data_IF_456180428574
#
_entry.id   IF_456180428574
#
_cell.length_a   1.000
_cell.length_b   1.000
_cell.length_c   1.000
_cell.angle_alpha   90.00
_cell.angle_beta   90.00
_cell.angle_gamma   90.00
#
_symmetry.space_group_name_H-M   'P 1'
#
loop_
_entity.id
_entity.type
_entity.pdbx_description
1 polymer ?
#
# COMPACT_ATOMS: atom_id res chain seq x y z
N UNK A 1 -6.44 12.99 28.26
CA UNK A 1 -6.37 12.54 26.59
C UNK A 1 -5.76 11.66 26.86
N UNK A 2 -4.48 10.81 26.92
CA UNK A 2 -3.42 9.82 26.92
C UNK A 2 -2.80 9.48 27.92
N UNK A 3 -3.86 8.70 29.02
CA UNK A 3 -3.62 7.70 29.78
C UNK A 3 -2.67 8.29 30.79
N UNK A 4 -2.04 7.42 31.82
CA UNK A 4 -0.93 7.91 32.88
C UNK A 4 0.10 7.67 31.80
N UNK A 5 0.30 6.77 31.36
CA UNK A 5 1.70 6.67 30.73
C UNK A 5 2.40 7.50 29.38
N UNK A 6 1.60 8.53 29.39
CA UNK A 6 1.97 10.17 28.49
C UNK A 6 2.37 10.92 28.82
N UNK A 7 2.82 10.70 30.38
CA UNK A 7 3.92 11.92 31.35
C UNK A 7 5.09 10.99 31.39
N UNK A 8 5.76 9.40 31.00
CA UNK A 8 6.93 9.46 30.47
C UNK A 8 7.51 9.86 29.35
N UNK A 9 6.61 10.02 28.49
CA UNK A 9 6.81 10.47 26.74
C UNK A 9 6.66 12.19 27.16
N UNK A 10 6.58 13.07 27.94
CA UNK A 10 6.59 14.73 28.30
C UNK A 10 7.44 15.47 28.44
N UNK A 11 7.77 16.13 27.90
CA UNK A 11 8.87 17.74 28.46
C UNK A 11 7.83 18.78 28.62
N UNK A 12 8.21 19.64 29.28
CA UNK A 12 7.39 20.82 29.88
C UNK A 12 8.38 22.40 29.33
N UNK A 13 7.58 22.81 28.58
CA UNK A 13 8.60 24.26 27.72
C UNK A 13 8.10 25.23 28.32
N UNK A 14 8.87 25.49 29.13
CA UNK A 14 8.86 27.08 29.55
C UNK A 14 9.10 28.20 28.32
N UNK A 15 8.47 29.01 28.08
CA UNK A 15 8.94 30.08 27.57
C UNK A 15 8.81 31.56 27.78
N UNK A 16 9.90 32.71 27.82
CA UNK A 16 10.05 33.68 28.33
C UNK A 16 10.32 35.04 27.45
N UNK A 17 9.82 36.21 27.43
CA UNK A 17 10.15 37.18 26.33
C UNK A 17 10.93 38.48 27.13
N UNK A 18 12.26 38.18 27.72
CA UNK A 18 12.68 39.12 28.26
C UNK A 18 12.37 39.83 29.89
N UNK A 19 11.02 39.57 30.46
CA UNK A 19 11.44 40.39 31.51
C UNK A 19 11.49 39.78 32.96
N UNK A 20 11.48 38.57 32.83
CA UNK A 20 12.25 37.64 34.07
C UNK A 20 13.45 38.10 34.10
N UNK A 21 14.41 38.95 34.39
CA UNK A 21 15.98 39.11 34.40
C UNK A 21 16.70 39.00 35.70
N UNK A 22 16.44 38.07 36.55
CA UNK A 22 16.78 38.14 38.00
C UNK A 22 16.56 36.83 39.20
N UNK A 23 15.77 35.62 37.96
CA UNK A 23 15.21 34.56 38.70
C UNK A 23 15.31 33.83 38.03
N UNK A 24 16.26 32.38 38.18
CA UNK A 24 16.35 31.12 38.00
C UNK A 24 15.26 30.48 37.37
N UNK A 25 15.04 29.31 36.46
CA UNK A 25 13.81 28.43 36.59
C UNK A 25 13.37 27.61 37.07
N UNK A 26 14.96 27.04 37.94
CA UNK A 26 14.72 26.71 39.64
C UNK A 26 14.04 26.88 40.52
N UNK A 27 14.60 27.98 40.61
CA UNK A 27 13.69 29.09 41.71
C UNK A 27 12.41 29.92 41.50
N UNK A 28 12.19 29.71 40.12
CA UNK A 28 10.12 29.97 39.79
C UNK A 28 9.54 28.97 40.08
N UNK A 29 10.35 27.72 39.61
CA UNK A 29 9.89 26.18 39.90
C UNK A 29 9.52 26.05 42.19
N UNK A 30 10.46 26.59 42.31
CA UNK A 30 10.44 26.72 43.53
C UNK A 30 9.39 27.59 44.80
N UNK A 31 9.17 28.65 43.73
CA UNK A 31 8.20 29.67 44.83
C UNK A 31 6.95 29.69 43.72
N UNK A 32 7.15 28.77 42.93
CA UNK A 32 5.67 28.11 42.23
C UNK A 32 4.69 27.49 42.71
N UNK A 33 3.76 27.29 42.18
CA UNK A 33 3.02 26.28 43.35
C UNK A 33 2.83 25.17 42.76
N UNK A 34 1.97 24.56 43.87
CA UNK A 34 1.86 23.13 44.37
C UNK A 34 1.49 22.14 43.21
N UNK A 35 0.43 22.69 42.35
CA UNK A 35 0.10 22.43 40.97
C UNK A 35 1.87 22.35 40.13
N UNK A 36 2.02 23.77 39.97
CA UNK A 36 3.38 22.99 38.81
C UNK A 36 4.70 22.44 39.24
N UNK A 37 4.76 22.37 40.70
CA UNK A 37 5.91 21.61 41.37
C UNK A 37 5.39 19.68 40.94
N UNK A 38 3.72 19.47 40.90
CA UNK A 38 3.44 18.18 40.81
C UNK A 38 3.35 18.00 39.09
N UNK A 39 3.34 19.04 38.27
CA UNK A 39 2.71 19.07 36.91
C UNK A 39 4.59 18.74 36.27
N UNK A 40 5.84 19.02 36.89
CA UNK A 40 6.94 19.29 36.65
C UNK A 40 7.93 17.73 37.01
N UNK A 41 7.00 17.43 38.21
CA UNK A 41 7.44 15.83 38.89
C UNK A 41 6.79 14.85 37.89
N UNK A 42 5.63 14.83 37.66
CA UNK A 42 4.78 13.98 36.79
C UNK A 42 5.46 14.16 35.35
N UNK A 43 6.38 14.44 34.74
CA UNK A 43 7.17 14.84 33.57
C UNK A 43 8.27 14.31 34.41
N UNK A 44 8.84 13.39 35.14
CA UNK A 44 9.78 13.27 35.48
C UNK A 44 11.14 14.31 36.01
N UNK A 45 10.82 15.61 35.88
CA UNK A 45 11.16 16.26 35.97
C UNK A 45 11.94 17.08 35.00
N UNK A 46 11.53 16.47 33.74
CA UNK A 46 12.09 16.83 32.17
C UNK A 46 10.98 18.68 31.94
N UNK A 47 11.98 19.09 32.16
CA UNK A 47 11.57 20.68 31.30
C UNK A 47 12.90 21.33 30.67
N UNK A 48 12.08 22.49 30.00
CA UNK A 48 13.63 23.12 28.83
C UNK A 48 12.67 24.50 29.07
N UNK A 49 13.83 25.27 28.87
CA UNK A 49 13.78 26.73 28.84
C UNK A 49 13.50 27.38 27.53
N UNK A 50 12.89 28.29 26.73
CA UNK A 50 13.03 28.50 25.49
C UNK A 50 12.75 30.31 25.41
N UNK A 51 13.92 31.15 24.95
CA UNK A 51 14.10 32.22 24.94
C UNK A 51 13.15 32.70 23.45
N UNK A 52 11.79 33.82 23.28
CA UNK A 52 11.10 33.60 22.12
C UNK A 52 11.50 34.90 21.06
N UNK A 53 12.19 35.50 22.04
CA UNK A 53 13.22 36.81 20.92
C UNK A 53 14.67 36.52 20.75
N UNK A 54 15.20 35.55 21.70
CA UNK A 54 16.52 35.16 21.13
C UNK A 54 16.30 34.40 19.91
N UNK A 55 16.11 34.68 19.02
CA UNK A 55 15.94 33.82 17.54
C UNK A 55 17.80 33.86 16.78
N UNK A 56 18.74 34.00 17.23
CA UNK A 56 20.28 34.37 16.75
C UNK A 56 20.79 32.97 17.05
N UNK A 57 20.51 32.38 18.03
CA UNK A 57 21.47 31.05 18.45
C UNK A 57 20.40 29.70 18.78
N UNK A 58 20.90 29.04 17.50
CA UNK A 58 20.06 27.74 17.12
C UNK A 58 20.61 26.55 18.60
N UNK A 59 20.94 26.57 19.05
CA UNK A 59 21.68 26.19 20.35
C UNK A 59 20.58 25.76 21.41
N UNK A 60 19.20 27.06 21.53
CA UNK A 60 18.10 26.16 22.37
C UNK A 60 17.57 25.11 22.22
N UNK A 61 17.42 25.51 20.58
CA UNK A 61 16.47 23.73 19.59
C UNK A 61 17.45 22.64 19.50
N UNK A 62 18.38 23.16 19.62
CA UNK A 62 19.33 21.66 19.65
C UNK A 62 19.36 21.24 20.80
N UNK A 63 19.49 21.61 22.12
CA UNK A 63 19.57 21.86 23.41
C UNK A 63 18.07 20.72 24.16
N UNK A 64 17.35 21.01 23.29
CA UNK A 64 15.55 20.89 23.16
C UNK A 64 15.88 19.68 22.51
N UNK A 65 16.24 19.09 21.30
CA UNK A 65 16.28 17.93 20.60
C UNK A 65 16.86 17.14 20.73
N UNK A 66 17.57 17.46 21.68
CA UNK A 66 18.67 16.38 22.53
C UNK A 66 18.27 15.50 24.00
N UNK A 67 17.69 16.83 24.71
CA UNK A 67 16.69 16.00 25.35
C UNK A 67 15.83 15.43 25.44
N UNK A 68 15.12 15.62 24.26
CA UNK A 68 13.70 14.71 23.46
C UNK A 68 14.75 13.11 22.92
N UNK A 69 15.69 13.31 22.32
CA UNK A 69 16.39 12.23 22.15
C UNK A 69 16.74 11.19 23.56
N UNK A 70 17.08 11.85 24.67
CA UNK A 70 17.43 11.40 25.91
C UNK A 70 16.42 10.94 26.33
N UNK A 71 15.71 11.26 26.35
CA UNK A 71 13.97 11.12 26.46
C UNK A 71 13.40 9.45 25.91
N UNK A 72 13.48 9.53 24.86
CA UNK A 72 13.24 8.43 23.90
C UNK A 72 13.77 7.41 24.05
N UNK A 73 15.31 7.82 24.47
CA UNK A 73 16.39 6.50 24.77
C UNK A 73 15.73 5.73 26.29
N UNK A 74 15.74 6.55 27.01
CA UNK A 74 15.43 6.28 28.32
C UNK A 74 13.77 5.43 28.63
N UNK A 75 13.39 5.34 27.41
CA UNK A 75 12.03 4.96 27.19
C UNK A 75 11.99 3.66 26.29
N UNK A 76 13.40 2.85 25.90
CA UNK A 76 13.23 1.73 25.34
C UNK A 76 13.47 2.13 23.70
N UNK A 77 13.47 2.96 23.57
CA UNK A 77 13.31 3.59 21.78
C UNK A 77 11.82 3.08 21.32
N UNK A 78 10.77 3.07 22.49
CA UNK A 78 9.35 3.18 22.12
C UNK A 78 8.48 4.50 22.04
N UNK A 79 7.75 4.78 21.17
CA UNK A 79 7.29 5.96 21.10
C UNK A 79 5.96 5.34 21.97
N UNK A 80 5.30 6.57 22.42
CA UNK A 80 4.16 7.07 23.00
C UNK A 80 2.65 6.51 22.21
N UNK A 81 2.49 5.28 22.46
CA UNK A 81 1.24 4.88 21.75
C UNK A 81 0.07 4.55 22.50
N UNK A 82 -0.97 5.39 22.18
CA UNK A 82 -2.11 4.81 23.20
C UNK A 82 -3.35 3.98 22.61
N UNK A 83 -3.82 3.52 24.00
CA UNK A 83 -4.72 1.91 23.13
C UNK A 83 -5.10 2.41 21.71
N UNK A 84 -6.20 3.26 21.72
CA UNK A 84 -6.33 3.89 20.42
C UNK A 84 -5.61 3.26 18.67
N UNK A 85 -4.39 3.94 19.49
CA UNK A 85 -3.22 3.60 17.72
C UNK A 85 -3.07 2.61 17.85
N UNK A 86 -3.35 1.44 18.44
CA UNK A 86 -2.50 0.12 18.68
C UNK A 86 -4.21 -0.52 17.87
N UNK A 87 -5.39 0.14 18.40
CA UNK A 87 -6.44 -0.57 17.46
C UNK A 87 -6.78 -0.34 16.05
N UNK A 88 -6.06 1.12 15.60
CA UNK A 88 -6.50 1.69 14.76
C UNK A 88 -5.07 1.07 13.65
N UNK A 89 -4.05 0.82 14.18
CA UNK A 89 -2.64 -0.56 13.31
C UNK A 89 -3.20 -1.92 13.19
N UNK A 90 -4.23 -2.47 14.23
CA UNK A 90 -4.70 -4.21 13.86
C UNK A 90 -5.55 -3.83 12.77
N UNK A 91 -6.43 -2.66 13.10
CA UNK A 91 -7.63 -2.78 11.71
C UNK A 91 -6.71 -2.36 10.35
N UNK A 92 -5.80 -1.74 10.16
CA UNK A 92 -5.11 -1.40 9.04
C UNK A 92 -4.60 -2.46 8.58
N UNK A 93 -3.88 -3.49 9.72
CA UNK A 93 -3.42 -4.42 8.71
C UNK A 93 -4.07 -6.00 8.77
N UNK A 94 -5.59 -5.92 8.99
CA UNK A 94 -6.32 -6.78 8.75
C UNK A 94 -6.87 -6.56 7.55
N UNK A 95 -7.10 -5.33 7.22
CA UNK A 95 -7.72 -4.63 6.14
C UNK A 95 -6.58 -5.15 4.63
N UNK A 96 -4.94 -4.58 5.29
CA UNK A 96 -3.94 -4.90 4.64
C UNK A 96 -4.13 -6.33 3.60
N UNK A 97 -4.61 -7.32 4.82
CA UNK A 97 -4.60 -9.19 4.75
C UNK A 97 -5.89 -9.53 3.93
N UNK A 98 -6.66 -8.23 3.62
CA UNK A 98 -7.83 -8.97 2.97
C UNK A 98 -7.74 -8.71 1.82
N UNK A 99 -7.36 -7.45 1.75
CA UNK A 99 -7.06 -6.88 0.04
C UNK A 99 -6.01 -7.62 -0.53
N UNK A 100 -4.95 -8.39 0.24
CA UNK A 100 -3.95 -8.93 -0.78
C UNK A 100 -3.92 -10.51 -1.26
N UNK A 101 -5.00 -10.88 -0.36
CA UNK A 101 -5.71 -12.14 -0.53
C UNK A 101 -6.92 -11.90 -1.68
N UNK A 102 -7.57 -10.86 -1.59
CA UNK A 102 -8.58 -10.53 -2.77
C UNK A 102 -7.87 -10.29 -3.99
N UNK A 103 -6.30 -9.91 -4.32
CA UNK A 103 -5.60 -9.48 -5.17
C UNK A 103 -5.17 -10.80 -5.70
N UNK A 104 -4.43 -11.67 -4.97
CA UNK A 104 -3.96 -13.00 -5.11
C UNK A 104 -4.84 -13.79 -5.69
N UNK A 105 -6.00 -14.03 -5.15
CA UNK A 105 -7.45 -14.85 -6.10
C UNK A 105 -7.82 -14.13 -7.41
N UNK A 106 -7.75 -12.88 -7.59
CA UNK A 106 -8.10 -12.39 -8.89
C UNK A 106 -7.09 -12.72 -9.94
N UNK A 107 -6.02 -12.27 -9.30
CA UNK A 107 -4.70 -12.59 -10.17
C UNK A 107 -5.06 -14.01 -10.77
N UNK A 108 -4.61 -14.82 -10.03
CA UNK A 108 -4.95 -16.58 -10.18
C UNK A 108 -5.66 -16.51 -11.22
N UNK A 109 -6.84 -16.18 -10.83
CA UNK A 109 -8.25 -16.50 -11.62
C UNK A 109 -8.18 -15.60 -13.38
N UNK A 110 -8.02 -14.88 -13.02
CA UNK A 110 -7.42 -14.20 -14.60
C UNK A 110 -6.45 -14.67 -15.63
N UNK A 111 -5.36 -15.24 -14.99
CA UNK A 111 -4.10 -15.63 -15.47
C UNK A 111 -4.68 -17.31 -16.03
N UNK A 112 -5.72 -17.61 -15.20
CA UNK A 112 -6.58 -19.21 -15.26
C UNK A 112 -7.35 -19.20 -16.71
N UNK A 113 -8.24 -18.06 -16.70
CA UNK A 113 -9.35 -17.80 -17.75
C UNK A 113 -8.63 -17.91 -19.20
N UNK A 114 -6.93 -16.89 -18.87
CA UNK A 114 -6.72 -16.81 -20.46
C UNK A 114 -5.81 -17.95 -20.78
N UNK A 115 -5.06 -18.53 -19.87
CA UNK A 115 -4.31 -19.74 -20.47
C UNK A 115 -5.23 -20.88 -20.52
N UNK A 116 -6.23 -20.97 -20.30
CA UNK A 116 -7.48 -21.41 -20.86
C UNK A 116 -8.05 -21.90 -22.00
N UNK A 117 -8.46 -20.17 -22.26
CA UNK A 117 -8.76 -19.65 -23.37
C UNK A 117 -7.78 -19.70 -24.31
N UNK A 118 -6.59 -19.40 -24.52
CA UNK A 118 -5.10 -20.07 -25.55
C UNK A 118 -5.09 -21.30 -25.49
N UNK A 119 -4.68 -22.09 -24.55
CA UNK A 119 -4.89 -23.29 -24.54
C UNK A 119 -6.29 -24.34 -25.93
N UNK A 120 -7.10 -23.56 -25.35
CA UNK A 120 -8.08 -24.40 -26.22
C UNK A 120 -8.31 -23.69 -28.09
N UNK A 121 -7.96 -22.45 -28.09
CA UNK A 121 -7.70 -21.92 -29.37
C UNK A 121 -6.46 -22.63 -30.20
N UNK A 122 -5.47 -23.13 -29.60
CA UNK A 122 -4.41 -24.06 -29.87
C UNK A 122 -5.01 -25.36 -30.23
N UNK A 123 -5.64 -26.09 -29.17
CA UNK A 123 -6.26 -27.61 -29.51
C UNK A 123 -7.04 -26.91 -30.71
N UNK A 124 -8.02 -26.77 -30.59
CA UNK A 124 -8.77 -26.37 -32.34
C UNK A 124 -8.44 -26.29 -33.33
N UNK A 125 -7.16 -25.17 -33.62
CA UNK A 125 -6.83 -25.07 -34.71
C UNK A 125 -5.70 -26.32 -35.01
N UNK A 126 -5.33 -27.19 -33.93
CA UNK A 126 -4.38 -28.47 -33.91
C UNK A 126 -5.96 -29.88 -34.83
N UNK A 127 -6.66 -29.56 -34.37
CA UNK A 127 -7.44 -30.75 -34.48
C UNK A 127 -7.82 -30.52 -36.47
N UNK A 128 -7.99 -29.06 -36.83
CA UNK A 128 -8.31 -28.89 -37.93
C UNK A 128 -6.98 -29.25 -38.73
N UNK A 129 -6.34 -29.00 -38.62
CA UNK A 129 -4.87 -29.25 -39.47
C UNK A 129 -4.10 -30.72 -39.35
N UNK A 130 -4.61 -31.25 -38.18
CA UNK A 130 -4.77 -33.08 -38.48
C UNK A 130 -5.58 -33.49 -39.31
N UNK A 131 -6.56 -32.79 -39.14
CA UNK A 131 -7.49 -33.30 -40.08
C UNK A 131 -7.13 -33.07 -41.80
N UNK A 132 -7.08 -32.06 -42.05
CA UNK A 132 -6.19 -31.99 -43.41
C UNK A 132 -5.24 -33.10 -43.52
N UNK A 133 -4.00 -33.33 -42.74
CA UNK A 133 -3.02 -33.89 -43.04
C UNK A 133 -3.55 -35.44 -43.18
N UNK A 134 -4.94 -36.25 -42.29
CA UNK A 134 -5.36 -37.01 -42.48
C UNK A 134 -6.06 -37.55 -43.88
N UNK A 135 -6.62 -36.55 -44.54
CA UNK A 135 -6.85 -36.63 -45.76
C UNK A 135 -5.77 -36.70 -46.58
N UNK A 136 -5.06 -35.75 -46.53
CA UNK A 136 -3.44 -36.02 -47.27
C UNK A 136 -2.98 -37.42 -47.48
N UNK A 137 -2.89 -37.72 -46.38
CA UNK A 137 -1.81 -39.41 -45.98
C UNK A 137 -3.41 -40.45 -46.60
N UNK A 138 -4.38 -40.03 -46.35
CA UNK A 138 -5.75 -41.00 -47.26
C UNK A 138 -5.42 -41.11 -48.41
N UNK A 139 -5.29 -39.62 -49.20
CA UNK A 139 -4.97 -39.88 -50.72
C UNK A 139 -3.32 -40.30 -51.09
N UNK A 140 -2.76 -40.24 -50.50
CA UNK A 140 -1.32 -40.80 -50.74
C UNK A 140 -1.53 -42.62 -50.50
N UNK A 141 -1.67 -42.85 -49.21
CA UNK A 141 -2.21 -44.10 -49.53
C UNK A 141 -3.17 -44.64 -50.56
N UNK A 142 -3.73 -44.18 -50.53
CA UNK A 142 -4.80 -44.96 -52.45
C UNK A 142 -3.71 -44.59 -53.24
N UNK A 143 -3.19 -43.76 -53.55
CA UNK A 143 -2.34 -43.51 -54.44
C UNK A 143 -1.36 -44.26 -54.64
N UNK A 144 -0.17 -44.96 -53.61
CA UNK A 144 0.28 -45.96 -52.98
C UNK A 144 0.01 -47.28 -53.78
N UNK A 145 -1.42 -47.85 -53.68
CA UNK A 145 -1.97 -48.78 -53.55
C UNK A 145 -2.38 -49.07 -54.97
N UNK A 146 -2.55 -48.45 -56.05
CA UNK A 146 -2.36 -47.68 -57.55
C UNK A 146 -1.59 -48.39 -58.02
N UNK A 147 -0.60 -47.41 -57.20
CA UNK A 147 1.16 -47.12 -57.79
C UNK A 147 1.42 -48.62 -58.44
N UNK A 148 1.55 -49.41 -56.73
CA UNK A 148 2.11 -51.26 -56.85
C UNK A 148 1.03 -51.93 -57.69
N UNK A 149 -0.29 -51.40 -58.01
CA UNK A 149 -0.83 -52.29 -58.56
C UNK A 149 -0.68 -52.64 -60.42
N UNK A 150 -0.35 -51.01 -60.79
CA UNK A 150 0.17 -50.54 -61.68
C UNK A 150 1.55 -51.60 -62.20
N UNK A 151 2.32 -51.08 -61.15
CA UNK A 151 3.56 -51.89 -61.08
C UNK A 151 3.98 -53.60 -61.53
N UNK A 152 2.29 -53.74 -60.74
CA UNK A 152 2.48 -55.24 -60.80
C UNK A 152 1.92 -55.32 -62.48
N UNK A 153 0.94 -54.72 -62.82
CA UNK A 153 0.59 -55.00 -64.49
C UNK A 153 1.84 -54.80 -65.64
N UNK A 154 2.92 -53.76 -65.56
CA UNK A 154 3.29 -53.89 -66.33
C UNK A 154 4.50 -54.71 -66.00
N UNK A 155 4.69 -55.48 -65.02
CA UNK A 155 5.91 -56.60 -64.64
C UNK A 155 4.96 -57.86 -65.30
N UNK A 156 3.88 -57.81 -65.50
CA UNK A 156 2.94 -59.31 -65.95
C UNK A 156 2.58 -58.89 -67.13
N UNK A 157 2.81 -57.68 -67.76
CA UNK A 157 2.10 -57.74 -69.41
C UNK A 157 3.05 -57.68 -70.41
N UNK A 158 2.77 -58.84 -71.80
CA UNK A 158 3.69 -59.68 -72.55
C UNK A 158 3.93 -58.46 -74.04
N UNK A 159 2.60 -57.89 -74.09
CA UNK A 159 2.61 -57.09 -74.77
C UNK A 159 3.46 -56.02 -75.00
N UNK A 160 3.94 -56.11 -75.92
CA UNK A 160 5.20 -54.80 -75.68
C UNK A 160 4.40 -53.15 -76.24
N UNK A 161 3.21 -52.84 -76.89
CA UNK A 161 2.85 -51.78 -76.93
C UNK A 161 1.63 -51.18 -75.78
N UNK A 162 0.82 -52.35 -75.01
CA UNK A 162 0.37 -51.96 -73.87
C UNK A 162 0.95 -51.56 -72.76
N UNK A 163 2.33 -52.44 -72.30
CA UNK A 163 3.48 -52.35 -71.70
C UNK A 163 3.68 -50.81 -71.59
N UNK A 164 3.96 -50.14 -72.83
CA UNK A 164 4.30 -48.77 -72.69
C UNK A 164 3.24 -47.74 -72.34
N UNK A 165 2.07 -48.62 -72.54
CA UNK A 165 0.87 -47.59 -72.15
C UNK A 165 0.68 -47.73 -70.41
N UNK A 166 0.87 -48.94 -70.01
CA UNK A 166 0.74 -48.84 -68.45
C UNK A 166 1.84 -48.05 -67.85
N UNK A 167 3.06 -48.28 -68.50
CA UNK A 167 4.31 -47.69 -68.13
C UNK A 167 4.27 -46.25 -67.97
N UNK A 168 3.19 -45.33 -69.12
CA UNK A 168 3.30 -43.69 -69.09
C UNK A 168 2.02 -43.65 -67.78
N UNK A 169 1.12 -44.79 -67.42
CA UNK A 169 0.24 -44.43 -66.48
C UNK A 169 0.53 -44.68 -65.28
N UNK A 170 1.41 -45.51 -65.20
CA UNK A 170 2.23 -45.36 -63.59
C UNK A 170 3.28 -44.20 -63.32
N UNK A 171 3.77 -43.90 -64.59
CA UNK A 171 4.53 -42.40 -64.01
C UNK A 171 3.41 -41.40 -64.29
N UNK A 172 2.40 -41.41 -64.54
CA UNK A 172 1.52 -40.36 -64.57
C UNK A 172 0.99 -40.13 -62.91
N UNK A 173 0.84 -41.32 -62.62
CA UNK A 173 0.55 -41.94 -61.07
C UNK A 173 1.57 -41.90 -60.07
N UNK A 174 2.88 -42.29 -59.94
CA UNK A 174 3.91 -42.03 -59.51
C UNK A 174 4.20 -40.60 -59.00
N UNK A 175 4.30 -39.26 -60.12
CA UNK A 175 4.47 -38.09 -60.06
C UNK A 175 3.13 -37.57 -59.71
N UNK A 176 2.03 -38.06 -59.48
CA UNK A 176 0.96 -37.70 -58.30
C UNK A 176 1.18 -37.60 -57.22
N UNK A 177 1.28 -38.53 -56.98
CA UNK A 177 1.56 -39.28 -56.05
C UNK A 177 3.06 -38.18 -54.65
N UNK A 178 4.45 -38.21 -55.79
CA UNK A 178 5.11 -37.64 -55.29
C UNK A 178 4.87 -35.88 -54.94
N UNK A 179 3.60 -35.23 -55.96
CA UNK A 179 3.83 -34.38 -55.86
C UNK A 179 2.79 -34.06 -54.64
N UNK A 180 2.05 -35.27 -54.32
CA UNK A 180 1.01 -35.05 -52.96
C UNK A 180 1.96 -35.46 -51.14
N UNK A 181 2.86 -35.83 -51.81
CA UNK A 181 3.69 -36.10 -50.89
C UNK A 181 4.08 -34.57 -50.23
N UNK A 182 5.07 -34.09 -51.68
CA UNK A 182 5.80 -32.99 -51.09
C UNK A 182 4.82 -31.59 -50.85
N UNK A 183 3.50 -31.87 -51.09
CA UNK A 183 2.37 -30.95 -50.51
C UNK A 183 2.07 -31.23 -48.86
N UNK A 184 2.35 -32.39 -48.54
CA UNK A 184 1.97 -33.07 -47.35
C UNK A 184 3.11 -32.61 -46.84
N UNK A 185 4.77 -32.51 -46.42
CA UNK A 185 5.42 -32.05 -46.06
C UNK A 185 5.47 -30.57 -46.00
N UNK A 186 5.39 -29.73 -46.86
CA UNK A 186 5.05 -28.34 -46.58
C UNK A 186 4.00 -28.09 -45.69
N UNK A 187 3.11 -28.67 -45.57
CA UNK A 187 2.04 -28.46 -45.09
C UNK A 187 2.08 -29.03 -43.38
N UNK A 188 3.06 -29.85 -42.87
CA UNK A 188 3.54 -29.88 -41.88
C UNK A 188 4.52 -29.11 -41.20
N UNK A 189 5.48 -28.48 -42.15
CA UNK A 189 6.34 -27.31 -42.12
C UNK A 189 6.26 -26.30 -41.52
N UNK A 190 4.87 -25.89 -42.23
CA UNK A 190 3.70 -24.80 -42.25
C UNK A 190 3.13 -25.18 -40.87
N UNK A 191 2.94 -26.10 -40.32
CA UNK A 191 1.83 -26.15 -39.42
C UNK A 191 2.90 -26.19 -38.01
N UNK A 192 4.43 -26.35 -38.20
CA UNK A 192 5.16 -27.22 -37.28
C UNK A 192 5.58 -25.38 -36.92
N UNK A 193 5.51 -24.75 -38.09
CA UNK A 193 5.64 -22.82 -37.65
C UNK A 193 4.85 -22.56 -37.67
N UNK A 194 3.77 -22.07 -37.36
CA UNK A 194 2.61 -21.78 -36.95
C UNK A 194 2.14 -22.14 -35.04
N UNK A 195 2.48 -23.79 -35.25
CA UNK A 195 2.62 -23.97 -33.53
C UNK A 195 3.71 -23.36 -32.72
N UNK A 196 4.91 -22.94 -33.22
CA UNK A 196 6.14 -22.17 -32.46
C UNK A 196 5.43 -20.97 -32.28
N UNK A 197 5.28 -20.18 -33.42
CA UNK A 197 4.31 -18.80 -33.84
C UNK A 197 3.87 -18.35 -32.45
N UNK A 198 2.53 -19.46 -32.43
CA UNK A 198 1.12 -19.77 -31.62
C UNK A 198 1.82 -19.70 -29.86
N UNK A 199 2.61 -20.30 -29.81
CA UNK A 199 3.26 -20.73 -28.79
C UNK A 199 4.35 -19.08 -27.91
N UNK A 200 4.95 -18.77 -28.96
CA UNK A 200 5.46 -17.71 -28.61
C UNK A 200 4.52 -16.59 -28.26
N UNK A 201 3.49 -16.05 -28.95
CA UNK A 201 2.71 -15.55 -28.85
C UNK A 201 1.69 -15.30 -27.21
N UNK A 202 1.32 -16.90 -27.21
CA UNK A 202 0.86 -16.83 -25.97
C UNK A 202 1.67 -16.48 -25.22
N UNK A 203 2.88 -17.03 -24.73
CA UNK A 203 3.76 -17.14 -23.74
C UNK A 203 3.55 -15.70 -23.76
N UNK A 204 4.38 -14.26 -24.60
CA UNK A 204 4.30 -13.51 -24.39
C UNK A 204 2.98 -12.85 -24.25
N UNK A 205 1.81 -13.05 -24.46
CA UNK A 205 0.88 -12.47 -23.94
C UNK A 205 0.20 -13.09 -22.25
N UNK A 206 0.86 -13.94 -21.75
CA UNK A 206 1.06 -14.12 -20.43
C UNK A 206 2.02 -13.06 -19.45
N UNK A 207 3.39 -12.73 -20.07
CA UNK A 207 4.11 -11.94 -19.68
C UNK A 207 3.97 -10.72 -19.55
N UNK A 208 3.16 -10.23 -20.66
CA UNK A 208 2.54 -8.79 -20.65
C UNK A 208 1.58 -8.43 -19.55
N UNK A 209 0.50 -10.03 -19.37
CA UNK A 209 -0.64 -9.63 -18.60
C UNK A 209 0.21 -9.55 -16.93
N UNK A 210 0.98 -10.21 -16.82
CA UNK A 210 1.97 -10.22 -15.70
C UNK A 210 2.36 -9.12 -15.47
N UNK A 211 3.07 -8.17 -16.13
CA UNK A 211 3.26 -7.34 -15.97
C UNK A 211 2.37 -6.11 -15.59
N UNK A 212 1.85 -6.13 -16.79
CA UNK A 212 0.34 -5.05 -16.51
C UNK A 212 0.11 -5.09 -15.13
N UNK A 213 -0.23 -6.50 -14.14
CA UNK A 213 -0.94 -6.81 -12.92
C UNK A 213 0.40 -6.46 -11.84
N UNK A 214 1.29 -6.37 -12.51
CA UNK A 214 2.39 -6.18 -11.22
C UNK A 214 2.15 -4.15 -11.43
N UNK A 215 2.44 -4.01 -12.16
CA UNK A 215 1.86 -2.26 -12.70
C UNK A 215 0.71 -1.86 -11.49
N UNK A 216 -0.34 -2.38 -11.96
CA UNK A 216 -1.53 -2.02 -11.51
C UNK A 216 -2.39 -2.55 -9.96
N UNK A 217 -1.22 -3.74 -9.53
CA UNK A 217 -1.11 -3.77 -8.16
C UNK A 217 -0.44 -2.81 -7.54
N UNK A 218 0.72 -1.96 -7.45
CA UNK A 218 1.33 -1.35 -7.00
C UNK A 218 0.56 0.19 -6.77
N UNK A 219 -0.27 0.60 -8.36
CA UNK A 219 -1.25 2.03 -8.16
C UNK A 219 -2.22 1.86 -6.75
N UNK A 220 -3.47 0.49 -7.19
CA UNK A 220 -4.49 -0.34 -6.72
C UNK A 220 -3.49 -0.19 -5.18
N UNK A 221 -2.46 -0.35 -4.72
CA UNK A 221 -1.92 -0.60 -3.29
C UNK A 221 -2.00 0.90 -2.77
N UNK A 222 -1.62 1.46 -3.42
CA UNK A 222 -1.57 3.27 -2.59
C UNK A 222 -2.90 3.02 -2.67
N UNK A 223 -3.68 3.10 -3.51
CA UNK A 223 -5.41 3.71 -3.59
C UNK A 223 -5.96 3.16 -2.37
N UNK A 224 -5.85 1.52 -2.33
CA UNK A 224 -6.25 1.18 -1.42
C UNK A 224 -5.67 1.22 0.49
N UNK A 225 -4.24 1.45 0.09
CA UNK A 225 -4.01 2.31 1.78
C UNK A 225 -4.42 3.72 1.85
N UNK A 226 -4.55 4.29 0.83
CA UNK A 226 -5.39 5.93 1.12
C UNK A 226 -6.57 5.77 1.36
N UNK A 227 -7.76 4.74 0.73
CA UNK A 227 -8.90 4.45 1.56
C UNK A 227 -8.80 4.30 2.88
N UNK A 228 -7.78 3.44 3.43
CA UNK A 228 -8.11 2.98 5.08
C UNK A 228 -7.40 4.23 5.90
N UNK A 229 -6.21 4.85 5.27
CA UNK A 229 -5.52 5.60 6.02
C UNK A 229 -6.15 7.43 6.71
N UNK A 230 -6.90 8.11 5.28
CA UNK A 230 -7.63 9.09 5.09
C UNK A 230 -8.77 9.01 5.92
N UNK A 231 -9.33 8.11 6.58
CA UNK A 231 -10.86 8.29 7.21
C UNK A 231 -10.18 7.98 8.81
N UNK A 232 -9.63 7.50 9.16
CA UNK A 232 -9.31 7.34 10.46
C UNK A 232 -7.92 8.60 11.09
N UNK A 233 -7.12 9.08 9.83
CA UNK A 233 -6.74 10.13 10.00
C UNK A 233 -8.05 11.42 10.53
N UNK A 234 -8.00 12.00 9.86
CA UNK A 234 -9.67 12.40 9.38
C UNK A 234 -10.50 12.38 11.16
N UNK A 235 -10.78 11.11 11.43
CA UNK A 235 -10.82 10.49 13.27
C UNK A 235 -10.41 11.49 13.53
N UNK A 236 -9.16 11.05 13.83
CA UNK A 236 -8.09 11.42 14.96
C UNK A 236 -8.26 12.82 15.17
N UNK A 237 -7.92 13.86 13.81
CA UNK A 237 -8.24 14.80 14.08
C UNK A 237 -9.18 15.68 14.43
N UNK A 238 -10.15 15.16 13.93
CA UNK A 238 -11.39 15.43 14.62
C UNK A 238 -11.58 15.93 16.15
N UNK A 239 -11.47 14.38 16.43
CA UNK A 239 -11.63 14.12 18.01
C UNK A 239 -10.30 15.00 18.52
N UNK A 240 -9.04 14.88 18.24
CA UNK A 240 -8.31 16.17 18.83
C UNK A 240 -8.62 17.66 18.68
N UNK A 241 -9.17 17.84 17.64
CA UNK A 241 -9.63 19.35 17.79
C UNK A 241 -10.20 19.25 18.43
N UNK A 242 -11.95 18.26 18.82
CA UNK A 242 -12.73 18.96 19.68
C UNK A 242 -12.38 18.72 21.17
N UNK A 243 -11.11 17.76 21.32
CA UNK A 243 -10.69 17.21 22.94
C UNK A 243 -9.79 18.89 23.04
N UNK A 244 -9.27 19.10 22.39
CA UNK A 244 -8.36 20.78 22.46
C UNK A 244 -9.42 21.77 22.53
N UNK A 245 -10.78 21.83 21.78
CA UNK A 245 -11.70 23.13 22.36
C UNK A 245 -12.49 23.11 23.54
N UNK A 246 -12.62 21.88 23.77
CA UNK A 246 -13.42 21.32 25.17
C UNK A 246 -12.39 21.66 26.37
N UNK A 247 -11.13 21.54 26.09
CA UNK A 247 -9.94 22.06 27.03
C UNK A 247 -9.99 23.19 27.29
N UNK A 248 -9.42 23.89 26.36
CA UNK A 248 -10.11 25.75 26.00
C UNK A 248 -10.65 26.11 26.37
N UNK A 249 -11.88 25.69 26.22
CA UNK A 249 -12.99 26.45 26.83
C UNK A 249 -13.29 26.26 28.58
N UNK A 250 -12.87 25.02 28.82
CA UNK A 250 -13.25 24.64 30.27
C UNK A 250 -11.72 24.87 31.13
N UNK A 251 -10.69 25.92 30.12
CA UNK A 251 -9.76 26.90 31.00
C UNK A 251 -10.13 27.87 31.24
N UNK A 252 -10.96 28.31 30.03
CA UNK A 252 -11.32 29.68 29.96
C UNK A 252 -12.55 30.04 31.05
N UNK A 253 -13.37 29.30 31.12
CA UNK A 253 -14.56 28.82 32.14
C UNK A 253 -13.94 29.00 33.75
N UNK A 254 -12.79 28.07 33.54
CA UNK A 254 -12.17 28.32 35.25
C UNK A 254 -11.29 29.57 35.73
N UNK A 255 -10.40 30.44 34.53
CA UNK A 255 -9.76 31.61 34.86
C UNK A 255 -11.53 32.58 34.96
N UNK A 256 -11.87 32.81 34.36
CA UNK A 256 -13.49 33.92 34.76
C UNK A 256 -14.01 33.59 36.03
N UNK A 257 -13.66 32.24 36.25
CA UNK A 257 -14.64 31.77 37.90
C UNK A 257 -13.34 32.42 39.02
N UNK A 258 -12.23 32.14 38.91
CA UNK A 258 -11.00 32.82 39.32
C UNK A 258 -11.04 34.40 39.35
N UNK A 259 -11.17 35.03 38.12
CA UNK A 259 -11.15 35.96 38.34
C UNK A 259 -12.34 36.77 39.06
N UNK A 260 -13.10 36.30 39.08
CA UNK A 260 -14.98 36.84 39.56
C UNK A 260 -14.53 36.74 41.06
N UNK A 261 -13.93 35.56 41.81
CA UNK A 261 -13.47 35.35 43.16
C UNK A 261 -12.09 36.26 44.31
N UNK A 262 -11.62 36.36 43.38
CA UNK A 262 -10.67 37.54 43.18
C UNK A 262 -11.47 39.22 43.61
N UNK A 263 -12.11 39.45 42.64
CA UNK A 263 -12.68 40.53 42.77
C UNK A 263 -13.34 40.87 43.87
N UNK A 264 -14.32 39.66 44.30
CA UNK A 264 -15.08 39.85 45.36
C UNK A 264 -14.34 39.70 46.66
N UNK A 265 -13.20 39.18 46.58
CA UNK A 265 -12.34 39.62 47.59
C UNK A 265 -11.60 41.04 48.18
N UNK A 266 -11.41 41.59 47.03
CA UNK A 266 -11.21 42.89 46.92
C UNK A 266 -11.73 44.23 47.26
N UNK A 267 -13.53 43.57 46.65
CA UNK A 267 -14.55 44.14 47.00
C UNK A 267 -14.67 44.57 48.91
N UNK A 268 -14.33 42.94 49.04
CA UNK A 268 -14.32 42.88 50.77
C UNK A 268 -13.01 43.47 51.80
N UNK A 269 -12.12 43.32 51.19
CA UNK A 269 -10.91 43.86 51.60
C UNK A 269 -10.88 45.59 52.06
N UNK A 270 -11.21 46.25 50.95
CA UNK A 270 -11.61 48.11 50.66
C UNK A 270 -12.62 48.12 51.18
N UNK A 271 -13.60 47.44 51.52
CA UNK A 271 -14.81 47.28 52.54
C UNK A 271 -14.20 47.38 54.25
N UNK A 272 -13.53 46.33 54.00
CA UNK A 272 -12.48 46.14 56.02
C UNK A 272 -11.88 47.38 55.73
N UNK A 273 -10.73 47.55 54.75
CA UNK A 273 -10.32 49.00 54.60
C UNK A 273 -10.73 50.14 54.96
N UNK A 274 -11.94 50.86 54.42
CA UNK A 274 -12.94 51.97 54.44
C UNK A 274 -13.47 51.66 56.11
N UNK A 275 -13.97 50.43 56.76
CA UNK A 275 -14.42 50.15 58.30
C UNK A 275 -13.13 51.20 58.88
N UNK A 276 -11.74 50.03 58.95
CA UNK A 276 -10.96 50.92 59.76
C UNK A 276 -10.12 51.85 59.73
N UNK A 277 -10.57 53.44 58.97
CA UNK A 277 -10.45 53.87 58.51
C UNK A 277 -11.34 54.98 58.96
N UNK A 278 -12.62 54.60 59.23
CA UNK A 278 -14.01 54.92 59.61
C UNK A 278 -13.49 55.12 61.09
N UNK A 279 -12.73 53.84 62.22
CA UNK A 279 -12.62 53.92 63.02
C UNK A 279 -11.77 54.34 63.85
N UNK A 280 -10.37 54.63 63.07
CA UNK A 280 -9.52 55.68 63.01
C UNK A 280 -9.56 56.91 63.24
N UNK A 281 -10.77 57.56 62.38
CA UNK A 281 -11.61 58.39 62.18
C UNK A 281 -12.12 58.93 63.87
N UNK A 282 -13.16 57.86 64.32
CA UNK A 282 -13.65 58.29 65.60
C UNK A 282 -12.32 58.21 66.60
N UNK A 283 -11.56 57.64 66.21
CA UNK A 283 -10.71 57.48 66.86
C UNK A 283 -9.84 58.98 67.41
N UNK A 284 -9.61 59.53 66.40
CA UNK A 284 -8.72 60.81 66.53
C UNK A 284 -10.00 62.15 66.73
N UNK A 285 -11.11 61.83 67.29
CA UNK A 285 -12.23 63.03 67.90
C UNK A 285 -12.40 63.21 69.13
#
# INVERSE_FOLDING_TARGET
MFGEGCWEHTVILFTHDDVLKEQSIEEFLQAGSQDLQQLVEKSGSRYHVLNIKDRAHGTQVSELLEQVEEMVAGNRERFYSSQTYQEAETQVREMEGKIQRERGERKQREEREVRERLQKEFQDSLIKIEGVIQEHEGDIRTLSERTSELERQVKEERDAEKKRELEKELKRESDRREEMERKLERLREKTENERREMEERHKQEIEEMMENYEGEARVEAERNLMKIVLPELQRNIMISQTKMQREFSRQMEEKDRQMKEKDRAIVERDGEIEGLIDRLWEMCK
#
